data_IF_035541363856
#
_entry.id   IF_035541363856
#
_cell.length_a   1.000
_cell.length_b   1.000
_cell.length_c   1.000
_cell.angle_alpha   90.00
_cell.angle_beta   90.00
_cell.angle_gamma   90.00
#
_symmetry.space_group_name_H-M   'P 1'
#
loop_
_entity.id
_entity.type
_entity.pdbx_description
1 polymer ?
#
# COMPACT_ATOMS: atom_id res chain seq x y z
N UNK A 1 3.71 7.80 13.59
CA UNK A 1 4.64 7.85 12.72
C UNK A 1 4.88 6.41 12.63
N UNK A 2 4.98 6.28 11.57
CA UNK A 2 4.96 4.71 11.54
C UNK A 2 6.90 4.51 11.16
N UNK A 3 7.16 3.69 12.34
CA UNK A 3 8.31 2.95 11.83
C UNK A 3 8.84 2.63 10.56
N UNK A 4 8.23 1.86 9.95
CA UNK A 4 8.12 1.12 8.44
C UNK A 4 7.60 1.94 7.54
N UNK A 5 8.89 2.66 7.37
CA UNK A 5 9.10 3.84 6.12
C UNK A 5 9.86 2.88 4.75
N UNK A 6 10.46 3.54 4.39
CA UNK A 6 11.51 2.89 3.30
C UNK A 6 12.13 1.83 3.92
N UNK A 7 12.35 0.98 3.19
CA UNK A 7 13.45 -0.38 3.39
C UNK A 7 14.23 -0.58 1.89
N UNK A 8 15.79 -0.62 2.02
CA UNK A 8 16.00 -1.59 1.45
C UNK A 8 16.10 -2.74 1.76
N UNK A 9 15.76 -3.76 0.41
CA UNK A 9 16.00 -5.04 0.74
C UNK A 9 17.22 -5.51 0.17
N UNK A 10 17.66 -6.27 0.68
CA UNK A 10 18.86 -7.03 0.48
C UNK A 10 18.69 -8.08 -1.11
N UNK A 11 19.43 -8.69 -1.68
CA UNK A 11 19.62 -9.58 -2.69
C UNK A 11 18.58 -10.78 -2.41
N UNK A 12 19.08 -11.40 -1.02
CA UNK A 12 18.44 -12.55 -0.14
C UNK A 12 16.18 -11.70 -0.24
N UNK A 13 16.38 -11.07 0.19
CA UNK A 13 15.50 -10.25 1.22
C UNK A 13 14.63 -10.29 0.04
N UNK A 14 15.12 -9.15 -0.90
CA UNK A 14 14.22 -9.12 -1.72
C UNK A 14 13.32 -10.62 -2.86
N UNK A 15 14.45 -11.62 -2.44
CA UNK A 15 13.65 -13.06 -3.54
C UNK A 15 12.09 -12.99 -1.99
N UNK A 16 12.53 -13.02 -1.01
CA UNK A 16 11.80 -13.29 -0.14
C UNK A 16 10.33 -12.55 -0.37
N UNK A 17 10.48 -11.16 -0.20
CA UNK A 17 9.72 -10.23 -0.88
C UNK A 17 8.67 -10.82 -2.29
N UNK A 18 9.22 -11.09 -3.00
CA UNK A 18 9.13 -11.47 -4.20
C UNK A 18 8.15 -12.59 -4.06
N UNK A 19 8.54 -13.65 -3.17
CA UNK A 19 7.47 -15.05 -3.17
C UNK A 19 6.38 -14.65 -2.28
N UNK A 20 6.71 -13.40 -1.07
CA UNK A 20 5.73 -13.26 -0.30
C UNK A 20 4.18 -12.61 -1.02
N UNK A 21 5.00 -11.93 -1.98
CA UNK A 21 3.76 -11.21 -2.94
C UNK A 21 2.91 -11.98 -3.55
N UNK A 22 3.82 -12.87 -3.80
CA UNK A 22 3.63 -13.70 -5.22
C UNK A 22 1.95 -14.85 -4.53
N UNK A 23 2.60 -14.87 -2.92
CA UNK A 23 1.34 -15.87 -2.14
C UNK A 23 0.62 -14.60 -1.39
N UNK A 24 0.59 -13.50 -1.64
CA UNK A 24 -0.60 -12.90 -0.57
C UNK A 24 -1.57 -12.42 -2.48
N UNK A 25 -0.93 -12.22 -3.30
CA UNK A 25 -1.92 -12.01 -4.42
C UNK A 25 -2.91 -13.07 -5.06
N UNK A 26 -2.07 -14.27 -4.63
CA UNK A 26 -2.85 -15.68 -5.01
C UNK A 26 -4.06 -15.71 -3.85
N UNK A 27 -3.37 -15.65 -2.46
CA UNK A 27 -4.68 -15.61 -1.74
C UNK A 27 -5.86 -14.60 -2.00
N UNK A 28 -5.69 -13.28 -2.18
CA UNK A 28 -6.65 -12.44 -2.47
C UNK A 28 -7.39 -12.67 -3.46
N UNK A 29 -6.67 -13.18 -4.95
CA UNK A 29 -7.10 -14.05 -5.64
C UNK A 29 -8.33 -15.14 -5.19
N UNK A 30 -7.95 -15.85 -4.44
CA UNK A 30 -8.65 -16.83 -3.81
C UNK A 30 -9.99 -16.35 -2.99
N UNK A 31 -9.87 -15.37 -2.65
CA UNK A 31 -11.07 -14.45 -1.83
C UNK A 31 -10.53 -14.42 -0.46
N UNK A 32 -9.36 -14.43 -0.25
CA UNK A 32 -9.20 -14.13 1.02
C UNK A 32 -9.31 -12.77 1.58
N UNK A 33 -9.27 -11.91 2.68
CA UNK A 33 -9.32 -10.90 2.57
C UNK A 33 -7.56 -10.70 3.13
N UNK A 34 -7.40 -9.12 3.02
CA UNK A 34 -5.60 -9.22 3.01
C UNK A 34 -5.44 -9.57 3.88
N UNK A 35 -5.41 -9.22 5.47
CA UNK A 35 -4.49 -9.99 6.74
C UNK A 35 -4.87 -11.26 6.43
N UNK A 36 -5.88 -12.04 6.29
CA UNK A 36 -6.04 -13.67 5.92
C UNK A 36 -4.65 -13.52 4.77
N UNK A 37 -4.51 -13.22 3.68
CA UNK A 37 -3.67 -13.60 2.48
C UNK A 37 -2.35 -13.35 3.11
N UNK A 38 -2.20 -12.52 4.37
CA UNK A 38 -0.77 -12.11 4.72
C UNK A 38 -0.55 -13.29 5.95
N UNK A 39 -1.36 -13.53 6.68
CA UNK A 39 -1.52 -14.74 7.40
C UNK A 39 -0.94 -15.56 7.18
N UNK A 40 -1.19 -15.80 5.97
CA UNK A 40 -0.54 -17.27 5.31
C UNK A 40 0.87 -17.83 5.12
N UNK A 41 1.30 -16.38 4.58
CA UNK A 41 3.44 -16.37 4.42
C UNK A 41 3.58 -16.25 5.47
N UNK A 42 4.59 -17.51 5.51
CA UNK A 42 5.32 -17.48 6.45
C UNK A 42 7.38 -17.07 5.72
N UNK A 43 7.93 -15.65 6.30
CA UNK A 43 8.73 -15.20 5.86
C UNK A 43 9.75 -15.43 6.83
N UNK A 44 9.61 -16.11 8.41
CA UNK A 44 10.67 -17.28 9.13
C UNK A 44 11.29 -15.37 9.62
N UNK A 45 11.07 -14.27 9.51
CA UNK A 45 11.51 -13.21 10.37
C UNK A 45 10.82 -12.18 10.38
N UNK A 46 10.08 -12.10 11.87
CA UNK A 46 8.71 -11.00 11.83
C UNK A 46 8.80 -9.63 11.49
N UNK A 47 10.09 -9.07 11.67
CA UNK A 47 10.40 -7.59 11.40
C UNK A 47 10.31 -7.64 9.86
N UNK A 48 10.80 -8.56 8.99
CA UNK A 48 10.95 -8.62 7.39
C UNK A 48 9.68 -8.89 6.61
N UNK A 49 8.44 -9.59 7.96
CA UNK A 49 7.28 -9.33 7.61
C UNK A 49 6.48 -8.69 7.79
N UNK A 50 6.82 -7.93 8.85
CA UNK A 50 6.32 -6.00 8.75
C UNK A 50 5.84 -5.28 7.96
N UNK A 51 7.40 -5.74 7.29
CA UNK A 51 7.84 -4.35 6.01
C UNK A 51 7.16 -4.88 4.55
N UNK A 52 6.95 -6.40 4.58
CA UNK A 52 6.47 -6.87 3.62
C UNK A 52 5.30 -6.22 3.54
N UNK A 53 4.30 -6.93 4.55
CA UNK A 53 3.20 -6.81 4.61
C UNK A 53 2.09 -5.02 4.50
N UNK A 54 3.44 -4.14 4.68
CA UNK A 54 3.12 -2.75 4.60
C UNK A 54 3.73 -2.37 3.17
N UNK A 55 4.15 -2.69 2.84
CA UNK A 55 4.86 -2.83 1.24
C UNK A 55 3.67 -3.36 0.22
N UNK A 56 2.99 -4.85 0.73
CA UNK A 56 2.46 -5.19 0.29
C UNK A 56 0.74 -4.47 -0.06
N UNK A 57 0.49 -3.53 1.15
CA UNK A 57 -0.57 -2.89 1.09
C UNK A 57 -0.43 -1.58 0.69
N UNK A 58 0.24 -0.98 0.22
CA UNK A 58 0.99 0.16 -0.50
C UNK A 58 0.87 -0.42 -1.86
N UNK A 59 1.26 -1.65 -2.40
CA UNK A 59 1.14 -2.11 -4.02
C UNK A 59 -0.38 -2.28 -4.13
N UNK A 60 -0.74 -2.84 -3.55
CA UNK A 60 -2.20 -2.88 -3.91
C UNK A 60 -2.75 -1.96 -4.11
N UNK A 61 -2.74 -0.78 -2.44
CA UNK A 61 -3.34 0.80 -3.37
C UNK A 61 -2.90 1.58 -4.30
N UNK A 62 -1.50 1.12 -5.13
CA UNK A 62 -1.13 1.64 -6.21
C UNK A 62 -1.76 1.04 -7.57
N UNK A 63 -1.76 -0.03 -7.73
CA UNK A 63 -2.24 -0.90 -8.36
C UNK A 63 -4.00 -0.85 -8.58
N UNK A 64 -4.43 -0.49 -7.69
CA UNK A 64 -6.00 -0.02 -7.83
C UNK A 64 -6.55 0.69 -7.84
N UNK A 65 -5.48 1.79 -7.49
CA UNK A 65 -6.16 3.43 -6.84
C UNK A 65 -5.38 3.72 -7.85
N UNK A 66 -4.50 3.75 -8.05
CA UNK A 66 -3.94 5.02 -8.56
C UNK A 66 -3.54 4.50 -10.10
N UNK A 67 -3.07 2.60 -10.53
CA UNK A 67 -3.08 2.33 -12.17
C UNK A 67 -4.79 2.12 -12.45
N UNK A 68 -5.66 0.98 -11.67
CA UNK A 68 -6.81 1.34 -12.45
C UNK A 68 -8.18 2.18 -11.75
N UNK A 69 -7.67 3.52 -11.10
CA UNK A 69 -8.87 4.72 -11.01
C UNK A 69 -9.96 4.31 -10.02
N UNK A 70 -9.62 3.07 -9.07
CA UNK A 70 -10.89 3.15 -8.25
C UNK A 70 -10.17 3.82 -6.84
N UNK A 71 -11.87 4.32 -6.05
CA UNK A 71 -11.97 5.11 -5.04
C UNK A 71 -11.10 4.43 -3.96
N UNK A 72 -10.33 5.04 -3.27
CA UNK A 72 -9.41 4.35 -2.40
C UNK A 72 -10.50 3.79 -0.81
N UNK A 73 -12.01 4.00 -0.73
CA UNK A 73 -13.12 2.91 -0.04
C UNK A 73 -13.32 2.00 -1.07
N UNK A 74 -13.39 1.72 -2.47
CA UNK A 74 -13.45 0.58 -3.38
C UNK A 74 -12.23 -0.33 -2.87
N UNK A 75 -10.92 0.19 -2.23
CA UNK A 75 -10.30 -0.56 -2.65
C UNK A 75 -10.09 -1.01 -1.45
N UNK A 76 -10.65 -0.49 0.23
CA UNK A 76 -10.90 -1.15 1.14
C UNK A 76 -11.93 -2.06 1.22
N UNK A 77 -12.69 -1.98 0.28
CA UNK A 77 -14.32 -2.97 0.21
C UNK A 77 -13.01 -4.11 -0.23
N UNK A 78 -12.47 -4.07 -1.33
CA UNK A 78 -12.03 -5.27 -2.39
C UNK A 78 -11.11 -6.12 -1.44
N UNK A 79 -10.07 -5.12 -0.53
CA UNK A 79 -9.42 -5.74 0.46
C UNK A 79 -9.64 -6.19 1.54
N UNK A 80 -11.08 -5.67 2.27
CA UNK A 80 -11.48 -6.25 3.40
C UNK A 80 -10.61 -5.33 4.82
N UNK A 81 -10.47 -4.64 4.20
CA UNK A 81 -9.68 -4.02 5.70
C UNK A 81 -10.21 -2.53 5.72
N UNK A 82 -10.43 -1.97 6.95
CA UNK A 82 -10.49 -0.73 7.35
C UNK A 82 -10.36 0.63 5.98
N UNK A 83 -11.30 1.40 5.95
CA UNK A 83 -10.84 2.52 5.63
C UNK A 83 -9.80 3.34 5.72
N UNK A 84 -9.89 3.44 7.04
CA UNK A 84 -9.03 4.35 7.86
C UNK A 84 -7.13 3.50 7.63
N UNK A 85 -7.14 2.03 7.30
CA UNK A 85 -5.41 1.49 7.30
C UNK A 85 -5.36 1.69 5.70
N UNK A 86 -6.18 1.98 4.85
CA UNK A 86 -5.69 2.52 3.65
C UNK A 86 -5.37 4.03 3.65
N UNK A 87 -5.93 4.41 4.06
CA UNK A 87 -5.77 6.10 3.96
C UNK A 87 -4.12 6.67 4.64
N UNK A 88 -4.36 5.89 5.58
CA UNK A 88 -3.16 6.00 6.09
C UNK A 88 -1.76 5.75 5.67
N UNK A 89 -1.99 3.98 4.68
CA UNK A 89 -1.16 3.46 3.83
C UNK A 89 -0.69 4.55 2.85
N UNK A 90 -1.66 5.19 2.03
CA UNK A 90 -1.73 5.94 1.09
C UNK A 90 -1.17 6.89 0.99
N UNK A 91 -1.12 7.68 2.44
CA UNK A 91 -1.11 9.31 2.98
C UNK A 91 1.01 8.80 3.14
N UNK A 92 1.54 7.85 3.73
CA UNK A 92 2.42 7.43 3.69
C UNK A 92 3.40 7.10 2.59
N UNK A 93 2.29 6.39 1.87
CA UNK A 93 3.42 6.71 -0.09
C UNK A 93 3.11 8.02 -0.56
N UNK A 94 2.59 8.89 -0.10
CA UNK A 94 2.28 9.56 -0.98
C UNK A 94 3.75 10.57 0.27
N UNK A 95 4.11 10.98 1.40
CA UNK A 95 4.92 11.57 1.86
C UNK A 95 6.47 10.78 1.50
N UNK A 96 6.47 9.72 1.24
CA UNK A 96 7.66 8.95 0.74
C UNK A 96 7.92 9.46 -0.47
N UNK A 97 6.97 10.01 -1.73
CA UNK A 97 7.31 10.35 -2.83
C UNK A 97 7.81 12.00 -2.30
N UNK A 98 7.63 12.49 -1.15
CA UNK A 98 7.66 13.93 -1.31
C UNK A 98 6.34 14.73 -1.69
N UNK A 99 5.52 14.27 -1.61
CA UNK A 99 4.23 14.69 -1.83
C UNK A 99 3.51 15.19 -0.51
N UNK A 100 3.02 16.20 -0.54
CA UNK A 100 1.97 17.10 0.18
C UNK A 100 0.65 17.27 0.26
N UNK A 101 -0.09 17.37 0.95
CA UNK A 101 -1.56 17.40 1.09
C UNK A 101 -1.87 18.50 0.35
N UNK A 102 -0.86 19.81 0.48
CA UNK A 102 -1.13 20.39 -0.52
C UNK A 102 -1.34 20.27 -1.98
N UNK A 103 0.16 19.95 -2.21
CA UNK A 103 0.01 19.08 -3.72
C UNK A 103 -0.83 18.19 -4.11
N UNK A 104 -1.57 17.33 -3.55
CA UNK A 104 -2.74 16.35 -3.51
C UNK A 104 -3.91 17.32 -4.27
N UNK A 105 -4.33 18.44 -2.84
CA UNK A 105 -5.40 19.44 -3.30
C UNK A 105 -4.84 19.82 -4.58
N UNK A 106 -4.00 20.59 -5.16
CA UNK A 106 -3.67 20.90 -6.49
C UNK A 106 -4.16 20.29 -7.71
N UNK A 107 -3.46 19.21 -7.19
CA UNK A 107 -3.30 18.50 -8.75
C UNK A 107 -5.37 17.73 -8.74
N UNK A 108 -5.64 17.52 -7.64
CA UNK A 108 -7.45 17.40 -7.56
C UNK A 108 -8.27 18.39 -8.30
N UNK A 109 -7.98 19.65 -8.26
CA UNK A 109 -8.96 20.83 -7.63
C UNK A 109 -8.03 21.49 -8.96
N UNK A 110 -7.53 21.57 -9.86
CA UNK A 110 -6.88 22.40 -11.20
C UNK A 110 -7.57 23.41 -11.32
N UNK A 111 -7.15 24.92 -11.16
CA UNK A 111 -8.18 25.73 -11.79
C UNK A 111 -8.68 26.16 -10.12
N UNK A 112 -8.67 25.72 -8.96
CA UNK A 112 -8.94 25.97 -7.77
C UNK A 112 -7.65 27.59 -6.97
N UNK A 113 -8.49 28.41 -6.47
CA UNK A 113 -8.01 29.31 -6.21
C UNK A 113 -6.31 29.21 -5.31
N UNK A 114 -6.44 28.23 -4.86
CA UNK A 114 -5.00 27.84 -4.22
C UNK A 114 -3.87 27.00 -5.34
N UNK A 115 -4.48 26.61 -6.15
CA UNK A 115 -3.51 26.22 -7.65
C UNK A 115 -3.42 27.27 -8.21
N UNK A 116 -4.10 28.07 -8.35
CA UNK A 116 -4.20 29.15 -9.15
C UNK A 116 -3.58 30.56 -8.42
N UNK A 117 -3.30 30.50 -7.05
CA UNK A 117 -2.84 31.86 -6.48
C UNK A 117 -1.61 32.71 -7.31
#
# INVERSE_FOLDING_TARGET
MSDLKYKEYTPEESKIYEKAMARIREGLKNGLNFNEACSVVDVGDEELKRYIVDDALKVMIAEMHYAKGMALRQVADALKVPLKAIDIANMEMLEDVGITAADIYRKSNPGSPIGNA
#
